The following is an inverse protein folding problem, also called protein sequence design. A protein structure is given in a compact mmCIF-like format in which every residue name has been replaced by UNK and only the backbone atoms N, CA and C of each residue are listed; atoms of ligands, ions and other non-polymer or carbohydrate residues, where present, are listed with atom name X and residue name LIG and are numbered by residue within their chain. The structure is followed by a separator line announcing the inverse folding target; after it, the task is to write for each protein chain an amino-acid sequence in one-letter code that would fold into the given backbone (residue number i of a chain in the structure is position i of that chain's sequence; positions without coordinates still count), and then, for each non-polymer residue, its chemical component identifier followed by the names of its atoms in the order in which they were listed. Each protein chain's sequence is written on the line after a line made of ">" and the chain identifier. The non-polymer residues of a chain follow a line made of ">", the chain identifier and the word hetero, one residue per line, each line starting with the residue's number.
data_IF_225776762691
#
_entry.id   IF_225776762691
#
_cell.length_a   1.000
_cell.length_b   1.000
_cell.length_c   1.000
_cell.angle_alpha   90.00
_cell.angle_beta   90.00
_cell.angle_gamma   90.00
#
_symmetry.space_group_name_H-M   'P 1'
#
loop_
_entity.id
_entity.type
_entity.pdbx_description
1 polymer ?
#
# COMPACT_ATOMS: atom_id res chain seq x y z
N UNK A 1 -18.12 -7.50 -4.34
CA UNK A 1 -18.27 -7.78 -2.88
C UNK A 1 -17.42 -8.85 -1.82
N UNK A 2 -17.07 -9.72 -2.17
CA UNK A 2 -16.40 -10.77 -1.50
C UNK A 2 -15.37 -9.81 -1.24
N UNK A 3 -14.66 -9.62 -2.14
CA UNK A 3 -13.54 -9.08 -2.30
C UNK A 3 -12.87 -7.42 -0.64
N UNK A 4 -14.24 -7.05 -1.07
CA UNK A 4 -14.57 -6.01 0.20
C UNK A 4 -14.77 -6.17 1.45
N UNK A 5 -15.20 -6.98 1.45
CA UNK A 5 -15.25 -7.84 3.03
C UNK A 5 -14.26 -8.79 3.24
N UNK A 6 -13.69 -9.69 2.43
CA UNK A 6 -12.85 -10.15 3.16
C UNK A 6 -11.29 -9.20 3.13
N UNK A 7 -11.60 -8.28 2.64
CA UNK A 7 -10.71 -7.57 3.35
C UNK A 7 -11.07 -6.57 4.73
N UNK A 8 -11.96 -6.24 4.51
CA UNK A 8 -12.39 -5.84 6.19
C UNK A 8 -11.98 -6.89 7.12
N UNK A 9 -11.96 -7.84 6.79
CA UNK A 9 -11.89 -9.47 7.80
C UNK A 9 -10.56 -9.36 8.26
N UNK A 10 -9.74 -9.35 7.14
CA UNK A 10 -8.40 -9.31 7.08
C UNK A 10 -7.61 -8.40 7.34
N UNK A 11 -7.94 -6.62 7.92
CA UNK A 11 -7.71 -6.19 9.14
C UNK A 11 -8.61 -5.63 10.21
N UNK A 12 -8.84 -6.96 10.70
CA UNK A 12 -9.80 -6.62 12.10
C UNK A 12 -11.23 -6.69 12.19
N UNK A 13 -11.77 -6.46 11.17
CA UNK A 13 -13.39 -6.18 11.14
C UNK A 13 -14.12 -7.71 11.55
N UNK A 14 -14.83 -7.46 12.70
CA UNK A 14 -15.35 -8.27 13.29
C UNK A 14 -16.81 -8.77 13.41
N UNK A 15 -17.40 -9.49 14.45
CA UNK A 15 -19.02 -10.03 14.07
C UNK A 15 -19.55 -8.72 14.39
N UNK A 16 -19.69 -8.31 14.42
CA UNK A 16 -20.68 -6.46 14.67
C UNK A 16 -20.07 -5.35 13.69
N UNK A 17 -19.23 -6.08 12.93
CA UNK A 17 -18.84 -4.55 11.82
C UNK A 17 -19.77 -5.42 10.85
N UNK A 18 -21.39 -5.66 10.74
CA UNK A 18 -21.59 -5.65 9.62
C UNK A 18 -21.87 -4.88 8.44
N UNK A 19 -21.19 -3.56 8.66
CA UNK A 19 -21.40 -2.51 7.48
C UNK A 19 -20.31 -2.55 6.71
N UNK A 20 -19.46 -3.38 6.76
CA UNK A 20 -17.72 -3.93 6.39
C UNK A 20 -18.02 -5.52 6.27
N UNK A 21 -19.09 -6.15 6.90
CA UNK A 21 -18.77 -7.53 6.17
C UNK A 21 -19.70 -8.33 6.16
N UNK A 22 -21.01 -7.85 5.76
CA UNK A 22 -22.38 -8.03 5.49
C UNK A 22 -22.75 -7.57 4.10
N UNK A 23 -23.24 -8.40 2.81
CA UNK A 23 -23.65 -7.76 1.67
C UNK A 23 -25.09 -6.86 1.43
N UNK A 24 -25.51 -6.64 2.19
CA UNK A 24 -26.85 -6.14 1.85
C UNK A 24 -26.33 -4.39 2.52
N UNK A 25 -25.43 -3.94 3.30
CA UNK A 25 -25.07 -3.38 3.78
C UNK A 25 -23.97 -2.76 3.80
N UNK A 26 -22.81 -3.29 2.66
CA UNK A 26 -21.96 -3.16 2.71
C UNK A 26 -20.93 -2.31 2.30
N UNK A 27 -19.91 -1.60 3.00
CA UNK A 27 -19.47 -0.67 2.58
C UNK A 27 -17.98 -0.76 2.39
N UNK A 28 -17.34 0.09 1.51
CA UNK A 28 -15.52 -0.57 1.30
C UNK A 28 -15.18 0.45 2.69
N UNK A 29 -13.89 -0.43 3.19
CA UNK A 29 -12.91 0.73 4.18
C UNK A 29 -12.18 1.53 3.26
N UNK A 30 -11.88 2.83 3.81
CA UNK A 30 -10.96 3.60 2.83
C UNK A 30 -9.77 3.25 2.54
N UNK A 31 -9.11 2.34 3.53
CA UNK A 31 -8.26 1.79 3.21
C UNK A 31 -7.80 0.56 2.07
N UNK A 32 -9.27 -0.18 1.77
CA UNK A 32 -9.20 -0.71 0.29
C UNK A 32 -8.66 -0.10 -0.74
N UNK A 33 -8.66 1.05 -0.71
CA UNK A 33 -7.94 1.56 -1.93
C UNK A 33 -6.49 1.52 -2.47
N UNK A 34 -6.18 0.69 -1.40
CA UNK A 34 -4.71 -0.24 -1.65
C UNK A 34 -4.76 -1.65 -2.70
N UNK A 35 -6.14 -2.23 -2.96
CA UNK A 35 -6.34 -3.09 -3.22
C UNK A 35 -6.62 -3.53 -4.52
N UNK A 36 -7.53 -1.97 -5.31
CA UNK A 36 -7.68 -2.05 -6.53
C UNK A 36 -6.40 -2.43 -7.53
N UNK A 37 -4.91 -2.12 -7.07
CA UNK A 37 -3.67 -1.90 -7.71
C UNK A 37 -2.69 -3.20 -7.24
N UNK A 38 -3.28 -3.98 -6.36
CA UNK A 38 -2.48 -5.11 -6.42
C UNK A 38 -3.31 -6.09 -7.03
N UNK A 39 -4.66 -6.38 -7.28
CA UNK A 39 -5.54 -7.43 -7.51
C UNK A 39 -4.93 -7.75 -8.82
N UNK A 40 -4.77 -6.75 -9.70
CA UNK A 40 -3.47 -7.29 -10.84
C UNK A 40 -2.80 -8.30 -10.90
N UNK A 41 -1.79 -8.54 -9.59
CA UNK A 41 -1.03 -9.09 -9.47
C UNK A 41 -1.27 -10.77 -9.70
N UNK A 42 -2.84 -11.32 -9.36
CA UNK A 42 -2.74 -12.46 -9.45
C UNK A 42 -2.57 -13.32 -10.63
N UNK A 43 -2.07 -12.53 -11.34
CA UNK A 43 -2.00 -13.17 -13.00
C UNK A 43 -0.82 -13.73 -12.52
N UNK A 44 0.05 -13.67 -11.90
CA UNK A 44 1.53 -13.94 -11.97
C UNK A 44 2.05 -14.33 -10.47
N UNK A 45 2.30 -15.32 -9.94
CA UNK A 45 2.41 -15.82 -8.71
C UNK A 45 4.03 -15.26 -8.51
N UNK A 46 4.45 -14.65 -8.82
CA UNK A 46 5.74 -13.89 -8.00
C UNK A 46 6.31 -12.53 -8.41
N UNK A 47 5.33 -11.59 -9.00
CA UNK A 47 5.37 -10.40 -9.26
C UNK A 47 4.71 -9.75 -8.05
N UNK A 48 5.30 -10.23 -6.76
CA UNK A 48 4.84 -8.86 -5.63
C UNK A 48 5.30 -7.41 -5.58
N UNK A 49 5.90 -7.53 -6.62
CA UNK A 49 6.21 -5.77 -6.66
C UNK A 49 5.71 -5.12 -7.91
N UNK A 50 4.89 -3.92 -7.20
CA UNK A 50 4.67 -2.71 -8.03
C UNK A 50 5.65 -2.18 -8.07
N UNK A 51 6.78 -2.64 -8.25
CA UNK A 51 7.68 -1.37 -8.75
C UNK A 51 7.52 -1.50 -10.40
N UNK A 52 7.40 -0.27 -10.93
CA UNK A 52 7.73 -0.07 -12.19
C UNK A 52 8.49 -0.97 -13.12
N UNK A 53 8.27 -1.21 -14.45
CA UNK A 53 9.50 -1.81 -14.70
C UNK A 53 11.04 -0.82 -14.97
N UNK A 54 10.57 0.39 -15.14
CA UNK A 54 11.46 1.43 -15.25
C UNK A 54 12.53 1.67 -13.65
N UNK A 55 11.73 1.17 -13.05
CA UNK A 55 12.54 0.94 -11.56
C UNK A 55 13.57 -0.32 -11.81
N UNK A 56 13.35 -1.49 -12.50
CA UNK A 56 14.24 -2.08 -12.69
C UNK A 56 15.24 -2.15 -14.04
N UNK A 57 15.50 -1.09 -14.02
CA UNK A 57 16.72 -0.32 -14.71
C UNK A 57 17.67 -0.90 -14.18
N UNK A 58 18.71 -1.68 -14.13
CA UNK A 58 19.74 -2.88 -13.62
C UNK A 58 20.82 -1.95 -12.82
N UNK A 59 20.78 -0.56 -13.07
CA UNK A 59 21.74 0.35 -12.92
C UNK A 59 21.64 0.83 -11.53
N UNK A 60 20.80 0.92 -11.07
CA UNK A 60 19.99 1.64 -9.92
C UNK A 60 19.95 0.67 -8.89
N UNK A 61 18.69 0.42 -9.30
CA UNK A 61 18.42 -1.01 -8.20
C UNK A 61 18.76 -2.60 -8.95
N UNK A 62 19.18 -3.16 -8.07
CA UNK A 62 19.26 -4.86 -8.45
C UNK A 62 18.37 -5.55 -7.72
N UNK A 63 17.99 -6.22 -8.72
CA UNK A 63 17.00 -7.19 -8.57
C UNK A 63 17.58 -8.10 -7.19
N UNK A 64 17.35 -7.12 -6.01
CA UNK A 64 17.30 -7.38 -4.74
C UNK A 64 15.61 -7.82 -4.09
N UNK A 65 16.03 -9.18 -3.63
CA UNK A 65 14.84 -9.95 -2.94
C UNK A 65 14.47 -9.21 -1.64
N UNK A 66 15.61 -7.85 -0.91
CA UNK A 66 15.06 -7.52 0.30
C UNK A 66 14.63 -6.43 0.35
N UNK A 67 13.58 -6.28 0.25
CA UNK A 67 12.50 -4.57 0.69
C UNK A 67 11.56 -4.84 1.73
N UNK A 68 11.54 -3.58 2.05
CA UNK A 68 10.39 -3.28 3.03
C UNK A 68 9.53 -2.04 2.68
N UNK A 69 8.55 -1.85 3.35
CA UNK A 69 7.27 -1.12 3.48
C UNK A 69 7.70 -0.47 4.46
N UNK A 70 8.36 0.95 3.94
CA UNK A 70 8.04 2.15 5.31
C UNK A 70 6.59 2.60 5.96
N UNK A 71 5.77 3.62 4.51
CA UNK A 71 5.20 4.05 5.03
C UNK A 71 4.03 3.98 3.48
N UNK A 72 2.44 4.19 4.11
CA UNK A 72 1.64 4.43 3.05
C UNK A 72 0.71 5.06 3.25
N UNK A 73 0.38 6.49 2.33
CA UNK A 73 -0.56 7.41 2.64
C UNK A 73 -1.63 6.93 1.52
N UNK A 74 -2.56 7.29 2.05
CA UNK A 74 -4.05 7.30 0.84
C UNK A 74 -4.62 8.63 1.29
N UNK A 75 -5.21 9.00 0.14
CA UNK A 75 -6.26 10.13 -0.56
C UNK A 75 -7.16 9.96 -1.40
N UNK A 76 -8.34 9.84 -0.35
CA UNK A 76 -9.71 9.00 -0.93
C UNK A 76 -10.43 10.40 -1.42
N UNK A 77 -11.05 10.11 -2.74
CA UNK A 77 -11.43 11.04 -3.89
C UNK A 77 -13.03 10.97 -2.97
N UNK A 78 -13.32 9.78 -3.75
CA UNK A 78 -14.24 9.14 -3.64
C UNK A 78 -14.54 7.61 -2.89
N UNK A 79 -16.16 7.23 -1.96
CA UNK A 79 -16.20 5.99 -1.77
C UNK A 79 -16.05 4.91 -2.87
N UNK A 80 -15.44 3.92 -2.33
CA UNK A 80 -14.87 2.56 -3.35
C UNK A 80 -16.60 1.77 -3.40
N UNK A 81 -17.27 1.86 -4.54
CA UNK A 81 -18.56 0.75 -4.71
C UNK A 81 -17.92 -0.30 -4.25
N UNK A 82 -18.57 -0.56 -3.36
CA UNK A 82 -18.49 -2.48 -2.82
C UNK A 82 -18.99 -3.66 -3.32
N UNK A 83 -19.85 -2.81 -4.45
CA UNK A 83 -20.48 -4.68 -5.17
C UNK A 83 -19.61 -5.34 -6.12
N UNK A 84 -19.53 -4.00 -7.12
CA UNK A 84 -18.40 -4.25 -8.20
C UNK A 84 -17.66 -3.04 -8.58
N UNK A 85 -16.70 -3.53 -9.36
CA UNK A 85 -16.04 -1.98 -10.32
C UNK A 85 -14.58 -2.60 -10.59
N UNK A 86 -14.44 -1.64 -12.16
CA UNK A 86 -12.96 -1.89 -12.76
C UNK A 86 -12.23 -0.40 -12.47
N UNK A 87 -11.24 -1.20 -11.77
CA UNK A 87 -10.43 0.30 -11.91
C UNK A 87 -8.66 -0.16 -13.09
N UNK A 88 -8.51 1.34 -13.35
CA UNK A 88 -7.50 2.07 -14.06
C UNK A 88 -6.68 2.23 -12.99
N UNK A 89 -5.01 1.96 -12.95
CA UNK A 89 -3.77 2.55 -12.41
C UNK A 89 -2.87 3.41 -12.99
N UNK A 90 -2.29 3.74 -12.46
CA UNK A 90 -0.90 4.58 -12.99
C UNK A 90 0.26 4.76 -11.85
N UNK A 91 1.02 4.47 -11.61
CA UNK A 91 2.08 4.57 -11.02
C UNK A 91 3.20 5.15 -12.00
N UNK A 92 3.84 6.06 -10.73
CA UNK A 92 4.94 6.94 -11.17
C UNK A 92 5.67 7.08 -9.96
N UNK A 93 7.22 6.72 -10.05
CA UNK A 93 8.58 7.46 -9.00
C UNK A 93 8.09 8.58 -9.18
N UNK A 94 8.06 8.85 -7.36
CA UNK A 94 8.64 10.56 -7.51
C UNK A 94 9.93 10.73 -7.20
N UNK A 95 10.11 9.88 -6.55
CA UNK A 95 11.81 10.28 -5.92
C UNK A 95 12.28 8.82 -5.63
N UNK A 96 13.96 9.00 -5.54
CA UNK A 96 14.50 8.11 -5.07
C UNK A 96 15.40 8.47 -4.70
N UNK A 97 16.08 8.40 -3.49
CA UNK A 97 16.91 8.35 -2.72
C UNK A 97 17.81 7.69 -2.28
N UNK A 98 19.62 7.87 -2.21
CA UNK A 98 20.45 7.15 -2.16
C UNK A 98 20.81 7.38 -0.43
N UNK A 99 21.63 6.58 0.77
CA UNK A 99 21.25 6.54 1.63
C UNK A 99 23.00 6.29 1.84
N UNK A 100 23.59 5.90 1.10
CA UNK A 100 24.89 5.29 0.47
C UNK A 100 25.46 3.93 0.39
N UNK A 101 26.89 3.82 -0.17
CA UNK A 101 27.02 2.17 0.12
C UNK A 101 26.62 1.19 1.43
N UNK A 102 26.19 0.27 0.79
CA UNK A 102 25.81 -0.56 1.50
C UNK A 102 24.70 -0.34 2.70
N UNK A 103 24.17 0.87 2.58
CA UNK A 103 23.18 1.51 3.37
C UNK A 103 21.43 1.68 2.88
N UNK A 104 21.44 1.04 1.83
CA UNK A 104 20.23 1.03 0.91
C UNK A 104 19.80 2.32 0.31
N UNK A 105 18.48 1.99 -0.46
CA UNK A 105 18.22 3.08 -1.28
C UNK A 105 16.40 3.29 -0.35
N UNK A 106 16.07 4.42 -0.81
CA UNK A 106 14.40 4.57 -0.54
C UNK A 106 14.03 5.24 -1.78
N UNK A 107 12.51 4.03 -1.92
CA UNK A 107 11.89 4.94 -3.65
C UNK A 107 10.51 5.41 -2.74
N UNK A 108 10.29 6.53 -3.46
CA UNK A 108 8.79 7.32 -3.42
C UNK A 108 7.65 6.51 -4.96
N UNK A 109 6.75 5.89 -4.97
CA UNK A 109 5.93 6.13 -5.81
C UNK A 109 4.26 6.65 -5.09
N UNK A 110 4.16 7.36 -6.27
CA UNK A 110 2.69 7.57 -6.24
C UNK A 110 1.58 6.52 -7.37
N UNK A 111 0.60 5.99 -6.75
CA UNK A 111 -0.61 5.49 -7.94
C UNK A 111 -1.47 5.98 -7.60
N UNK A 112 -2.26 6.61 -8.92
CA UNK A 112 -3.47 7.04 -9.00
C UNK A 112 -4.67 5.79 -9.40
N UNK A 113 -5.40 5.53 -8.64
CA UNK A 113 -6.24 4.59 -9.16
C UNK A 113 -7.76 5.55 -9.50
N UNK A 114 -8.40 5.12 -10.86
CA UNK A 114 -9.45 5.62 -11.55
C UNK A 114 -10.16 4.37 -11.70
N UNK A 115 -11.58 5.20 -11.61
CA UNK A 115 -12.78 4.15 -12.39
C UNK A 115 -12.38 3.80 -13.69
N UNK A 116 -13.78 3.01 -14.04
CA UNK A 116 -13.87 2.84 -15.91
C UNK A 116 -14.18 3.94 -16.61
N UNK A 117 -14.66 4.75 -15.84
CA UNK A 117 -14.82 6.29 -16.53
C UNK A 117 -13.74 7.41 -16.74
N UNK A 118 -12.69 6.88 -15.99
CA UNK A 118 -11.76 7.83 -16.21
C UNK A 118 -11.59 8.85 -14.84
N UNK A 119 -12.51 8.63 -14.08
CA UNK A 119 -12.58 9.21 -12.64
C UNK A 119 -11.31 9.38 -11.74
N UNK A 120 -11.07 10.26 -11.11
CA UNK A 120 -9.92 9.73 -9.61
C UNK A 120 -11.30 9.02 -8.85
N UNK A 121 -10.65 7.96 -7.90
CA UNK A 121 -11.11 7.26 -6.90
C UNK A 121 -10.21 7.45 -5.67
N UNK A 122 -8.79 6.93 -5.94
CA UNK A 122 -8.09 7.24 -4.94
C UNK A 122 -6.21 7.72 -5.46
N UNK A 123 -5.37 8.27 -4.39
CA UNK A 123 -4.49 8.26 -4.61
C UNK A 123 -3.84 7.76 -3.51
N UNK A 124 -2.24 6.64 -3.78
CA UNK A 124 -1.68 6.15 -3.32
C UNK A 124 -0.28 6.49 -3.03
N UNK A 125 -0.08 6.94 -1.78
CA UNK A 125 1.93 7.07 -1.90
C UNK A 125 2.46 5.82 -1.40
N UNK A 126 3.17 5.42 -1.76
CA UNK A 126 4.28 4.42 -0.95
C UNK A 126 5.17 4.34 -1.14
N UNK A 127 6.12 4.15 0.18
CA UNK A 127 7.81 4.97 0.25
C UNK A 127 8.08 3.15 0.62
N UNK A 128 9.20 2.75 -0.38
CA UNK A 128 9.99 1.11 0.27
C UNK A 128 11.42 1.85 0.02
N UNK A 129 11.55 0.89 0.61
CA UNK A 129 13.51 0.71 1.23
C UNK A 129 14.02 -0.38 0.42
N UNK A 130 15.07 -0.44 -0.18
CA UNK A 130 15.88 -1.58 -0.51
C UNK A 130 16.98 -1.61 -0.08
N UNK A 131 17.14 -3.04 0.77
CA UNK A 131 18.17 -2.74 1.91
C UNK A 131 20.06 -3.36 1.35
N UNK A 132 19.80 -3.72 0.02
CA UNK A 132 20.95 -3.86 -0.62
C UNK A 132 21.36 -2.75 -2.09
N UNK A 133 20.69 -1.55 -1.76
CA UNK A 133 20.28 -0.98 -3.09
C UNK A 133 21.66 0.26 -2.30
N UNK A 134 22.15 1.60 -3.19
CA UNK A 134 22.42 2.66 -2.77
C UNK A 134 23.76 2.65 -2.87
N UNK A 135 24.52 3.76 -3.14
CA UNK A 135 25.71 4.36 -3.59
C UNK A 135 26.26 4.49 -5.04
N UNK A 136 24.67 5.28 -5.69
CA UNK A 136 24.55 5.38 -6.96
C UNK A 136 25.14 6.85 -6.65
N UNK A 137 25.14 7.40 -5.69
CA UNK A 137 25.28 8.78 -6.05
C UNK A 137 24.08 10.06 -6.24
N UNK A 138 23.19 9.37 -5.58
CA UNK A 138 21.50 10.18 -5.85
C UNK A 138 21.45 11.27 -4.33
N UNK A 139 20.50 11.46 -4.64
CA UNK A 139 19.98 12.72 -3.48
C UNK A 139 19.75 11.95 -2.10
N UNK A 140 20.20 12.59 -0.60
CA UNK A 140 19.68 11.76 0.34
C UNK A 140 18.44 12.02 0.29
N UNK A 141 18.05 11.09 1.60
CA UNK A 141 16.65 11.16 1.97
C UNK A 141 16.63 12.30 3.04
N UNK A 142 15.67 13.60 2.76
CA UNK A 142 15.50 14.48 4.04
C UNK A 142 15.13 13.80 5.39
N UNK A 143 15.58 14.25 6.38
CA UNK A 143 15.22 13.86 7.78
C UNK A 143 13.78 14.30 7.90
N UNK A 144 13.11 13.44 8.61
CA UNK A 144 11.85 14.06 9.15
C UNK A 144 11.28 14.91 9.86
N UNK A 145 10.41 15.47 9.58
CA UNK A 145 9.78 16.90 10.16
C UNK A 145 8.57 16.71 11.17
N UNK A 146 8.58 15.28 10.98
CA UNK A 146 7.39 14.87 12.61
C UNK A 146 7.76 14.93 13.56
N UNK A 147 7.36 15.82 14.31
CA UNK A 147 7.22 15.94 15.80
C UNK A 147 6.41 14.96 17.02
N UNK A 148 7.21 14.62 17.69
CA UNK A 148 6.23 13.33 18.86
C UNK A 148 5.89 14.58 19.70
N UNK A 149 4.66 14.26 19.92
CA UNK A 149 4.31 15.38 21.21
C UNK A 149 4.55 15.01 22.22
N UNK A 150 5.52 16.15 23.34
CA UNK A 150 5.80 15.27 24.62
C UNK A 150 4.37 15.89 25.65
N UNK A 151 3.73 14.59 25.24
CA UNK A 151 2.27 14.58 26.34
C UNK A 151 2.01 13.15 26.32
N UNK A 152 1.11 12.88 27.02
CA UNK A 152 0.35 11.94 27.24
C UNK A 152 -0.18 11.49 26.30
N UNK A 153 -0.70 10.55 25.61
CA UNK A 153 -1.61 9.89 24.30
C UNK A 153 -3.23 10.60 24.69
N UNK A 154 -3.85 11.06 23.92
CA UNK A 154 -5.22 11.30 24.31
C UNK A 154 -6.29 9.76 24.24
N UNK A 155 -5.79 8.75 23.11
CA UNK A 155 -6.19 7.66 23.39
C UNK A 155 -5.24 6.56 23.09
N UNK A 156 -5.32 5.32 24.25
CA UNK A 156 -4.60 3.92 23.86
C UNK A 156 -5.47 2.92 23.49
N UNK A 157 -5.34 1.95 22.82
CA UNK A 157 -5.93 1.12 22.64
C UNK A 157 -5.18 -0.40 22.35
N UNK A 158 -5.78 -1.54 23.18
CA UNK A 158 -4.79 -2.45 22.98
C UNK A 158 -5.59 -3.73 21.52
N UNK A 159 -4.78 -3.93 21.09
CA UNK A 159 -5.84 -4.85 19.60
C UNK A 159 -5.07 -6.07 19.57
N UNK A 160 -6.05 -7.00 19.64
CA UNK A 160 -5.58 -8.48 19.56
C UNK A 160 -5.10 -9.02 17.90
N UNK A 161 -4.40 -9.39 17.06
CA UNK A 161 -3.86 -9.70 16.20
C UNK A 161 -3.87 -11.41 16.29
N UNK A 162 -5.01 -11.83 15.43
CA UNK A 162 -5.44 -12.66 15.05
C UNK A 162 -4.28 -13.75 14.50
N UNK A 163 -4.28 -14.98 14.95
CA UNK A 163 -3.10 -15.76 14.49
C UNK A 163 -3.63 -15.91 12.83
N UNK A 164 -4.70 -15.99 12.45
CA UNK A 164 -5.22 -15.91 10.98
C UNK A 164 -5.14 -15.14 10.27
N UNK A 165 -4.63 -13.81 10.63
CA UNK A 165 -4.74 -12.15 10.33
C UNK A 165 -4.39 -12.23 9.01
N UNK A 166 -2.89 -12.49 9.10
CA UNK A 166 -1.97 -12.31 8.00
C UNK A 166 -1.87 -13.12 7.19
N UNK A 167 -2.77 -14.34 7.11
CA UNK A 167 -3.28 -15.32 6.18
C UNK A 167 -4.05 -14.93 5.62
N UNK A 168 -5.15 -14.06 6.21
CA UNK A 168 -6.24 -13.87 5.63
C UNK A 168 -6.39 -12.32 4.32
N UNK A 169 -5.60 -11.74 4.77
CA UNK A 169 -4.68 -10.55 4.24
C UNK A 169 -4.42 -10.91 2.95
N UNK A 170 -3.01 -12.09 2.94
CA UNK A 170 -2.76 -12.42 1.63
C UNK A 170 -4.20 -12.91 0.52
N UNK A 171 -4.85 -13.26 1.07
CA UNK A 171 -6.05 -13.47 -0.11
C UNK A 171 -6.65 -12.29 -0.63
N UNK A 172 -6.18 -11.32 -0.09
CA UNK A 172 -7.39 -10.06 -0.75
C UNK A 172 -6.23 -9.24 -1.86
N UNK A 173 -4.98 -9.79 -2.01
CA UNK A 173 -4.47 -9.11 -3.36
C UNK A 173 -3.46 -10.58 -3.83
#
# INVERSE_FOLDING_TARGET
>A
WRDVALYALAVGAGRNDLMYTYEKYLKALPTYGTIPYWGTVNVRPYQWMPLPASMLADEIIKPTISFLNMDHEIIMYRPIDPIKGTFQYQDVITDVYDRGEGKGAVVKTRIDVRDEAGNMVCTNYSTTFFHEAGGFGGKPMPKSDVVIPDREPDFELDDYISPVQNLLYRLTG
#
